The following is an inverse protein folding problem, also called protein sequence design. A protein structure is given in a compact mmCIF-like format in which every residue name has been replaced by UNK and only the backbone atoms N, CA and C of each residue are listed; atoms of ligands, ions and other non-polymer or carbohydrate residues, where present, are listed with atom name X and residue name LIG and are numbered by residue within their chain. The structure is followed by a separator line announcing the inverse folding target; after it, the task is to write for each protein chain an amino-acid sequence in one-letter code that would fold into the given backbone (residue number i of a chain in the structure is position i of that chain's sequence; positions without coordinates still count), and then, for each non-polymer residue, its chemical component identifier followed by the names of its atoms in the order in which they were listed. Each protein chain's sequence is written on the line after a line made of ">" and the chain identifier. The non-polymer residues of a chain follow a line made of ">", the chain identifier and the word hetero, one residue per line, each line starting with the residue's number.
data_IF_654505394543
#
_entry.id   IF_654505394543
#
_cell.length_a   1.000
_cell.length_b   1.000
_cell.length_c   1.000
_cell.angle_alpha   90.00
_cell.angle_beta   90.00
_cell.angle_gamma   90.00
#
_symmetry.space_group_name_H-M   'P 1'
#
loop_
_entity.id
_entity.type
_entity.pdbx_description
1 polymer ?
#
# COMPACT_ATOMS: atom_id res chain seq x y z
N UNK A 1 -46.82 -32.55 -25.30
CA UNK A 1 -47.74 -33.48 -24.04
C UNK A 1 -46.87 -33.73 -22.29
N UNK A 2 -46.38 -32.52 -21.76
CA UNK A 2 -47.37 -31.54 -20.64
C UNK A 2 -47.07 -32.31 -19.37
N UNK A 3 -46.53 -31.61 -18.00
CA UNK A 3 -46.82 -31.80 -16.99
C UNK A 3 -45.90 -32.70 -16.40
N UNK A 4 -44.98 -32.30 -15.42
CA UNK A 4 -45.56 -31.18 -14.15
C UNK A 4 -43.67 -30.57 -13.32
N UNK A 5 -44.20 -29.78 -12.97
CA UNK A 5 -43.02 -28.77 -11.98
C UNK A 5 -43.09 -29.59 -11.03
N UNK A 6 -41.87 -29.53 -10.16
CA UNK A 6 -41.40 -29.38 -8.88
C UNK A 6 -40.76 -28.42 -8.91
N UNK A 7 -40.40 -27.53 -8.53
CA UNK A 7 -40.01 -26.27 -7.72
C UNK A 7 -39.46 -26.71 -6.94
N UNK A 8 -37.93 -26.77 -6.46
CA UNK A 8 -37.01 -27.27 -5.34
C UNK A 8 -37.35 -25.64 -4.23
N UNK A 9 -38.18 -26.09 -3.69
CA UNK A 9 -38.19 -25.24 -3.06
C UNK A 9 -37.19 -24.92 -2.04
N UNK A 10 -36.90 -22.92 -2.39
CA UNK A 10 -35.88 -22.35 -1.10
C UNK A 10 -36.82 -22.51 0.37
N UNK A 11 -36.19 -23.20 0.91
CA UNK A 11 -36.83 -23.64 2.41
C UNK A 11 -35.68 -22.37 3.26
N UNK A 12 -35.89 -21.18 3.18
CA UNK A 12 -35.77 -20.06 3.77
C UNK A 12 -36.00 -20.38 5.36
N UNK A 13 -34.63 -21.44 6.27
CA UNK A 13 -34.81 -21.53 7.21
C UNK A 13 -33.43 -21.06 8.18
N UNK A 14 -34.72 -19.44 8.66
CA UNK A 14 -34.18 -18.89 9.47
C UNK A 14 -33.32 -19.03 10.59
N UNK A 15 -31.96 -19.51 10.58
CA UNK A 15 -31.58 -19.48 11.71
C UNK A 15 -30.72 -18.18 12.21
N UNK A 16 -31.83 -17.38 12.80
CA UNK A 16 -31.09 -16.18 13.57
C UNK A 16 -30.70 -16.49 14.83
N UNK A 17 -28.92 -16.98 14.63
CA UNK A 17 -27.92 -16.53 15.10
C UNK A 17 -27.46 -15.07 14.81
N UNK A 18 -27.64 -14.21 16.34
CA UNK A 18 -27.19 -13.02 15.93
C UNK A 18 -26.03 -12.72 15.70
N UNK A 19 -26.22 -11.90 14.08
CA UNK A 19 -25.46 -11.33 12.98
C UNK A 19 -25.13 -9.51 13.52
N UNK A 20 -24.95 -9.61 14.78
CA UNK A 20 -24.87 -7.93 15.12
C UNK A 20 -23.85 -7.92 15.80
N UNK A 21 -22.53 -8.86 15.53
CA UNK A 21 -21.04 -8.85 16.65
C UNK A 21 -20.17 -8.51 15.21
N UNK A 22 -20.64 -8.48 13.86
CA UNK A 22 -19.45 -8.05 12.64
C UNK A 22 -18.68 -6.40 12.44
N UNK A 23 -19.95 -6.03 12.83
CA UNK A 23 -19.50 -4.77 12.44
C UNK A 23 -19.15 -3.80 13.61
N UNK A 24 -18.97 -4.53 14.75
CA UNK A 24 -18.12 -4.02 16.23
C UNK A 24 -16.52 -3.99 16.32
N UNK A 25 -16.10 -5.52 15.40
CA UNK A 25 -15.17 -5.58 15.07
C UNK A 25 -13.95 -4.71 14.16
N UNK A 26 -14.46 -3.96 13.73
CA UNK A 26 -14.12 -3.23 12.95
C UNK A 26 -13.78 -1.89 13.21
N UNK A 27 -13.81 -1.57 14.83
CA UNK A 27 -13.63 0.05 15.45
C UNK A 27 -11.70 -0.29 15.51
N UNK A 28 -11.28 0.45 14.32
CA UNK A 28 -9.81 0.74 14.39
C UNK A 28 -9.42 1.98 15.37
N UNK A 29 -8.17 1.49 15.83
CA UNK A 29 -8.16 2.16 17.37
C UNK A 29 -7.48 3.75 16.80
N UNK A 30 -7.75 4.82 17.16
CA UNK A 30 -7.59 6.43 16.84
C UNK A 30 -6.08 6.54 15.96
N UNK A 31 -5.36 5.59 16.36
CA UNK A 31 -4.10 6.18 15.77
C UNK A 31 -3.51 4.54 15.37
N UNK A 32 -4.61 4.32 14.95
CA UNK A 32 -3.96 2.73 13.89
C UNK A 32 -3.75 3.62 12.58
N UNK A 33 -2.40 3.01 11.66
CA UNK A 33 -2.25 3.45 10.53
C UNK A 33 -2.00 2.56 9.51
N UNK A 34 -3.18 1.14 9.78
CA UNK A 34 -3.89 0.22 9.35
C UNK A 34 -4.99 0.78 7.97
N UNK A 35 -4.93 0.83 6.75
CA UNK A 35 -5.63 0.85 6.10
C UNK A 35 -5.74 2.73 5.64
N UNK A 36 -4.61 3.58 6.38
CA UNK A 36 -4.35 4.82 5.85
C UNK A 36 -3.70 4.75 5.06
N UNK A 37 -3.84 5.60 3.70
CA UNK A 37 -3.43 6.08 2.55
C UNK A 37 -2.77 6.88 2.63
N UNK A 38 -1.40 7.34 1.42
CA UNK A 38 -1.00 8.75 1.35
C UNK A 38 -0.67 8.85 -0.01
N UNK A 39 -0.71 9.77 -0.55
CA UNK A 39 -0.31 10.79 -1.92
C UNK A 39 1.21 11.51 -1.75
N UNK A 40 1.48 12.30 -0.79
CA UNK A 40 2.49 12.53 -0.38
C UNK A 40 3.99 11.66 -0.20
N UNK A 41 4.69 12.24 -1.58
CA UNK A 41 5.61 10.91 -2.02
C UNK A 41 7.29 12.46 -2.42
N UNK A 42 8.28 12.17 -1.29
CA UNK A 42 8.78 13.07 -1.89
C UNK A 42 9.78 13.06 -2.79
N UNK A 43 10.87 13.64 -3.24
CA UNK A 43 11.68 13.47 -3.92
C UNK A 43 12.82 12.79 -3.08
N UNK A 44 14.07 11.71 -3.65
CA UNK A 44 14.81 11.58 -3.45
C UNK A 44 16.43 12.22 -3.59
N UNK A 45 17.26 12.51 -2.53
CA UNK A 45 18.29 12.91 -2.36
C UNK A 45 19.19 12.07 -1.80
N UNK A 46 20.55 11.51 -2.74
CA UNK A 46 21.43 10.84 -2.28
C UNK A 46 22.75 11.31 -1.35
N UNK A 47 22.75 12.72 -1.23
CA UNK A 47 23.38 13.20 -0.41
C UNK A 47 23.16 13.38 0.64
N UNK A 48 21.67 13.57 1.03
CA UNK A 48 21.07 13.24 2.12
C UNK A 48 21.58 12.05 3.11
N UNK A 49 21.36 12.53 4.20
CA UNK A 49 21.89 11.01 5.13
C UNK A 49 20.51 10.33 5.72
N UNK A 50 20.23 10.38 4.55
CA UNK A 50 18.81 9.17 4.56
C UNK A 50 19.15 7.52 4.06
N UNK A 51 18.80 7.32 5.48
CA UNK A 51 19.22 5.33 5.11
C UNK A 51 18.09 5.14 4.36
N UNK A 52 18.05 4.33 3.17
CA UNK A 52 17.51 3.62 2.41
C UNK A 52 16.89 2.07 3.38
N UNK A 53 15.52 1.94 2.90
CA UNK A 53 15.48 0.96 4.05
C UNK A 53 15.60 -0.52 2.92
N UNK A 54 16.46 -1.48 3.48
CA UNK A 54 16.61 -2.46 2.62
C UNK A 54 15.69 -3.76 2.45
N UNK A 55 14.05 -3.61 3.44
CA UNK A 55 13.14 -4.57 3.18
C UNK A 55 13.63 -5.36 3.81
N UNK A 56 14.73 -5.80 4.87
CA UNK A 56 15.22 -7.27 5.14
C UNK A 56 13.89 -7.66 6.73
N UNK A 57 13.50 -8.68 5.91
CA UNK A 57 12.44 -9.45 7.66
C UNK A 57 13.65 -9.97 8.16
N UNK A 58 13.59 -9.26 9.51
CA UNK A 58 14.14 -10.17 10.24
C UNK A 58 12.70 -11.07 11.40
N UNK A 59 12.77 -11.70 11.60
CA UNK A 59 11.62 -12.81 12.03
C UNK A 59 12.45 -13.63 13.21
N UNK A 60 12.98 -12.76 14.63
CA UNK A 60 12.83 -13.62 15.64
C UNK A 60 12.68 -14.45 15.95
N UNK A 61 11.08 -14.49 16.05
CA UNK A 61 10.17 -15.66 16.53
C UNK A 61 8.93 -16.08 15.50
N UNK A 62 8.64 -17.05 15.88
CA UNK A 62 7.83 -17.15 15.04
C UNK A 62 6.11 -16.43 15.64
N UNK A 63 6.19 -15.43 16.57
CA UNK A 63 4.47 -15.20 16.55
C UNK A 63 4.70 -14.00 16.10
N UNK A 64 5.79 -13.39 16.48
CA UNK A 64 5.96 -12.18 16.03
C UNK A 64 6.06 -11.82 14.32
N UNK A 65 6.72 -13.01 13.19
CA UNK A 65 6.84 -13.19 12.24
C UNK A 65 5.88 -12.83 11.36
N UNK A 66 4.62 -12.80 11.57
CA UNK A 66 3.89 -12.60 10.51
C UNK A 66 3.80 -10.66 10.79
N UNK A 67 4.31 -10.35 12.11
CA UNK A 67 4.02 -8.49 11.73
C UNK A 67 5.23 -8.27 11.64
N UNK A 68 6.88 -8.63 11.14
CA UNK A 68 7.65 -8.40 10.64
C UNK A 68 7.92 -8.06 9.26
N UNK A 69 7.06 -9.40 8.49
CA UNK A 69 6.56 -9.00 7.54
C UNK A 69 5.84 -8.28 6.48
N UNK A 70 4.72 -7.35 7.39
CA UNK A 70 4.13 -6.80 6.73
C UNK A 70 4.71 -5.22 5.97
N UNK A 71 5.36 -4.60 7.17
CA UNK A 71 6.14 -3.76 6.09
C UNK A 71 6.48 -3.93 5.17
N UNK A 72 7.42 -4.38 4.80
CA UNK A 72 8.48 -5.30 3.63
C UNK A 72 7.41 -5.42 2.34
N UNK A 73 6.43 -6.09 3.15
CA UNK A 73 5.56 -6.53 1.81
C UNK A 73 4.54 -5.47 1.64
N UNK A 74 4.31 -4.69 1.95
CA UNK A 74 3.40 -3.09 1.69
C UNK A 74 4.60 -2.74 0.55
N UNK A 75 5.82 -2.53 1.09
CA UNK A 75 6.82 -1.45 0.61
C UNK A 75 6.91 -2.18 -0.85
N UNK A 76 7.42 -4.16 -1.08
CA UNK A 76 7.14 -4.37 -2.32
C UNK A 76 6.04 -3.98 -3.28
N UNK A 77 5.06 -4.22 -2.90
CA UNK A 77 3.67 -3.79 -3.24
C UNK A 77 3.40 -2.57 -4.00
N UNK A 78 3.95 -1.58 -2.93
CA UNK A 78 4.00 -0.30 -3.30
C UNK A 78 5.16 -0.21 -4.56
N UNK A 79 6.16 -0.61 -4.42
CA UNK A 79 7.27 -0.11 -5.43
C UNK A 79 6.28 -0.73 -6.71
N UNK A 80 6.18 -1.68 -6.51
CA UNK A 80 5.57 -2.82 -8.36
C UNK A 80 5.09 -1.84 -8.97
N UNK A 81 3.48 -1.19 -7.89
CA UNK A 81 2.81 -0.38 -8.21
C UNK A 81 2.81 0.74 -8.87
N UNK A 82 3.99 1.67 -8.61
CA UNK A 82 4.39 2.25 -9.04
C UNK A 82 5.13 2.53 -10.23
N UNK A 83 6.24 1.23 -10.23
CA UNK A 83 6.93 0.63 -11.50
C UNK A 83 6.04 0.29 -12.64
N UNK A 84 4.69 -0.15 -12.25
CA UNK A 84 3.94 -0.36 -13.36
C UNK A 84 3.14 0.99 -13.99
N UNK A 85 3.21 1.82 -12.81
CA UNK A 85 2.32 3.12 -13.74
C UNK A 85 3.60 3.84 -14.64
N UNK A 86 5.02 3.30 -13.91
CA UNK A 86 5.87 4.35 -15.11
C UNK A 86 5.86 3.56 -16.10
N UNK A 87 5.96 2.44 -16.75
CA UNK A 87 5.84 1.45 -17.36
C UNK A 87 4.71 2.05 -18.70
N UNK A 88 3.48 2.15 -18.10
CA UNK A 88 2.20 2.42 -18.61
C UNK A 88 2.86 3.49 -19.04
N UNK A 89 3.05 4.99 -18.54
CA UNK A 89 3.86 6.16 -19.12
C UNK A 89 5.02 6.22 -19.93
N UNK A 90 6.10 5.76 -19.67
CA UNK A 90 6.84 5.18 -20.63
C UNK A 90 6.30 4.79 -21.81
N UNK A 91 5.14 3.84 -22.04
CA UNK A 91 4.80 2.94 -23.07
C UNK A 91 4.51 4.29 -24.08
N UNK A 92 3.22 5.40 -23.39
CA UNK A 92 2.44 5.92 -23.85
C UNK A 92 3.21 7.52 -24.39
N UNK A 93 4.13 8.00 -23.59
CA UNK A 93 4.82 9.23 -23.99
C UNK A 93 6.06 9.32 -24.45
N UNK A 94 6.62 7.75 -24.10
CA UNK A 94 8.22 7.52 -24.80
C UNK A 94 8.95 8.00 -23.83
N UNK A 95 9.02 8.38 -22.98
CA UNK A 95 10.14 8.60 -21.70
C UNK A 95 9.36 8.12 -20.20
N UNK A 96 10.18 8.38 -19.14
CA UNK A 96 9.91 8.55 -17.46
C UNK A 96 10.11 9.89 -17.23
N UNK A 97 9.01 10.14 -16.83
CA UNK A 97 9.00 11.45 -15.70
C UNK A 97 10.65 12.04 -15.45
N UNK A 98 10.61 13.71 -16.34
CA UNK A 98 12.25 14.30 -15.74
C UNK A 98 12.25 14.48 -14.70
N UNK A 99 11.34 15.04 -13.76
CA UNK A 99 11.20 15.88 -12.57
C UNK A 99 10.28 14.99 -11.53
N UNK A 100 10.71 15.66 -10.60
CA UNK A 100 9.52 15.34 -9.50
C UNK A 100 8.23 15.60 -9.30
N UNK A 101 7.91 17.02 -9.88
CA UNK A 101 6.49 17.87 -10.22
C UNK A 101 5.75 17.31 -11.28
N UNK A 102 6.64 16.52 -12.39
CA UNK A 102 5.92 15.59 -13.55
C UNK A 102 5.31 14.07 -13.12
N UNK A 103 6.36 13.11 -11.90
CA UNK A 103 5.80 12.11 -11.74
C UNK A 103 4.67 12.47 -10.58
N UNK A 104 4.58 13.30 -9.69
CA UNK A 104 3.75 13.48 -8.85
C UNK A 104 2.52 13.81 -9.82
N UNK A 105 2.31 14.86 -10.65
CA UNK A 105 1.23 15.09 -11.45
C UNK A 105 0.95 13.71 -12.89
N UNK A 106 1.48 13.11 -13.37
CA UNK A 106 1.85 12.07 -14.10
C UNK A 106 1.35 10.80 -13.91
N UNK A 107 2.27 10.55 -12.98
CA UNK A 107 2.07 9.36 -12.46
C UNK A 107 1.00 9.05 -10.87
N UNK A 108 1.36 10.03 -10.22
CA UNK A 108 0.62 9.98 -8.70
C UNK A 108 -1.26 10.47 -8.94
N UNK A 109 -0.98 12.05 -9.48
CA UNK A 109 -2.48 12.62 -9.45
C UNK A 109 -3.40 12.09 -10.68
N UNK A 110 -2.60 11.83 -11.92
CA UNK A 110 -3.55 11.46 -13.30
C UNK A 110 -3.93 9.94 -12.86
N UNK A 111 -3.21 9.07 -12.49
CA UNK A 111 -3.64 7.75 -11.74
C UNK A 111 -4.36 7.44 -10.64
N UNK A 112 -4.56 8.73 -10.14
CA UNK A 112 -4.93 8.75 -8.60
C UNK A 112 -5.01 7.18 -7.79
N UNK A 113 -3.68 7.57 -7.89
CA UNK A 113 -2.28 6.22 -6.73
C UNK A 113 -2.31 6.97 -5.41
N UNK A 114 -3.07 5.88 -4.53
CA UNK A 114 -2.91 6.38 -2.79
C UNK A 114 -2.22 4.92 -2.63
N UNK A 115 -0.82 5.41 -1.70
CA UNK A 115 0.04 4.21 -1.43
C UNK A 115 -0.27 4.18 0.17
N UNK A 116 -0.11 2.85 0.50
CA UNK A 116 -0.33 3.12 2.18
C UNK A 116 0.49 3.31 2.57
N UNK A 117 0.03 4.40 4.36
CA UNK A 117 1.15 4.29 4.88
C UNK A 117 2.09 3.84 6.01
N UNK A 118 3.65 3.61 5.59
CA UNK A 118 4.39 2.32 6.09
C UNK A 118 4.14 2.33 7.62
N UNK A 119 4.80 1.50 8.29
CA UNK A 119 5.06 1.51 9.94
C UNK A 119 6.46 1.78 10.32
N UNK A 120 6.57 2.55 11.14
CA UNK A 120 7.94 3.17 11.74
C UNK A 120 8.53 4.47 10.72
N UNK A 121 7.25 4.96 10.63
CA UNK A 121 7.49 6.81 10.57
C UNK A 121 8.36 6.73 9.09
N UNK A 122 8.23 5.89 8.00
CA UNK A 122 9.45 5.69 6.50
C UNK A 122 8.11 6.45 5.77
N UNK A 123 8.95 6.71 4.55
CA UNK A 123 8.60 7.83 3.72
C UNK A 123 8.51 7.34 2.67
N UNK A 124 7.78 7.23 1.66
CA UNK A 124 8.29 7.13 -0.07
C UNK A 124 8.97 8.59 -0.38
N UNK A 125 9.99 8.47 -1.31
CA UNK A 125 10.77 9.09 -2.06
C UNK A 125 10.97 8.33 -3.79
N UNK A 126 10.32 9.57 -4.34
CA UNK A 126 10.61 9.08 -6.14
C UNK A 126 12.29 9.71 -6.19
N UNK A 127 13.29 8.54 -6.70
CA UNK A 127 14.50 8.48 -7.14
C UNK A 127 14.16 8.84 -8.86
N UNK A 128 14.61 10.42 -8.98
CA UNK A 128 14.31 10.79 -10.28
C UNK A 128 15.43 10.06 -11.22
N UNK A 129 16.53 10.10 -10.78
CA UNK A 129 18.05 9.22 -11.47
C UNK A 129 17.67 8.11 -12.21
N UNK A 130 16.79 7.42 -11.52
CA UNK A 130 16.85 5.85 -11.51
C UNK A 130 15.40 5.72 -11.57
N UNK A 131 14.59 6.25 -11.65
CA UNK A 131 13.02 6.76 -11.79
C UNK A 131 12.18 5.35 -11.18
N UNK A 132 12.39 5.25 -9.96
CA UNK A 132 11.93 4.24 -8.90
C UNK A 132 11.50 4.78 -8.07
N UNK A 133 10.88 4.05 -7.07
CA UNK A 133 10.12 4.46 -5.87
C UNK A 133 11.62 3.89 -5.24
N UNK A 134 11.83 4.72 -4.21
CA UNK A 134 12.33 4.20 -2.47
C UNK A 134 11.57 4.36 -1.32
N UNK A 135 12.19 3.75 -0.23
CA UNK A 135 11.56 3.67 0.80
C UNK A 135 12.61 4.42 2.24
N UNK A 136 13.01 5.33 2.43
CA UNK A 136 13.95 5.52 3.69
C UNK A 136 13.47 5.77 5.09
N UNK A 137 13.73 5.19 5.54
CA UNK A 137 14.01 5.45 7.34
C UNK A 137 13.45 6.81 7.66
N UNK A 138 12.25 6.81 8.72
CA UNK A 138 12.19 8.04 9.30
C UNK A 138 13.38 8.91 9.73
N UNK A 139 13.62 10.43 9.09
CA UNK A 139 14.79 10.92 9.67
C UNK A 139 14.89 10.94 11.73
N UNK A 140 15.56 10.51 11.64
CA UNK A 140 16.60 10.05 13.38
C UNK A 140 16.97 11.75 13.38
N UNK A 141 14.95 11.82 14.06
CA UNK A 141 15.41 12.90 14.89
C UNK A 141 16.29 13.14 16.28
N UNK A 142 17.31 13.76 15.88
CA UNK A 142 18.21 14.20 17.08
C UNK A 142 17.51 14.80 18.10
N UNK A 143 17.05 14.26 19.19
CA UNK A 143 16.41 14.44 20.23
C UNK A 143 17.32 15.76 20.84
N UNK A 144 16.85 16.92 21.11
CA UNK A 144 17.49 18.09 21.99
C UNK A 144 18.08 17.59 23.20
#
# INVERSE_FOLDING_TARGET
>A
MLTRSVICLFLVTACGCGMKSLEDQTKKSPNSIIGKKTQDIGQYDPNANAKVSNSKINATDPITAPTSAYGPMLERISKSHIEHALNLYQATEGHFPKDHDEFMTQIIKANKIELPVLPGGKQYQYDVENHRLVVIDAPVEAKP
#
